data_IF_373481861909
#
_entry.id   IF_373481861909
#
_cell.length_a   1.000
_cell.length_b   1.000
_cell.length_c   1.000
_cell.angle_alpha   90.00
_cell.angle_beta   90.00
_cell.angle_gamma   90.00
#
_symmetry.space_group_name_H-M   'P 1'
#
loop_
_entity.id
_entity.type
_entity.pdbx_description
1 polymer ?
#
# COMPACT_ATOMS: atom_id res chain seq x y z
N UNK A 1 11.58 8.46 10.73
CA UNK A 1 11.47 8.96 9.16
C UNK A 1 11.21 10.59 9.74
N UNK A 2 12.03 11.37 9.28
CA UNK A 2 11.75 13.21 9.50
C UNK A 2 10.58 13.51 9.03
N UNK A 3 10.02 14.44 10.08
CA UNK A 3 8.84 15.12 8.92
C UNK A 3 8.76 15.87 8.18
N UNK A 4 9.90 16.59 7.49
CA UNK A 4 10.66 16.92 6.62
C UNK A 4 10.38 16.29 5.29
N UNK A 5 10.81 14.94 5.07
CA UNK A 5 10.57 14.14 4.00
C UNK A 5 9.18 13.68 3.59
N UNK A 6 8.43 13.72 5.02
CA UNK A 6 6.70 13.63 4.60
C UNK A 6 6.30 14.90 4.08
N UNK A 7 6.52 15.83 4.00
CA UNK A 7 5.85 17.44 3.59
C UNK A 7 6.74 17.05 2.17
N UNK A 8 7.79 17.09 2.01
CA UNK A 8 7.92 16.57 0.72
C UNK A 8 7.40 15.85 -0.22
N UNK A 9 7.56 14.46 0.40
CA UNK A 9 6.59 13.69 -0.20
C UNK A 9 4.99 13.88 -0.76
N UNK A 10 4.07 14.35 -0.07
CA UNK A 10 2.43 15.14 -0.41
C UNK A 10 2.77 15.97 -0.93
N UNK A 11 4.06 16.99 -1.08
CA UNK A 11 3.92 17.78 -2.67
C UNK A 11 3.84 17.17 -3.71
N UNK A 12 4.73 16.02 -3.86
CA UNK A 12 4.87 15.78 -5.05
C UNK A 12 3.56 14.26 -5.53
N UNK A 13 3.00 13.98 -4.64
CA UNK A 13 1.94 13.47 -4.33
C UNK A 13 0.83 14.43 -5.36
N UNK A 14 0.73 15.38 -4.38
CA UNK A 14 0.05 16.27 -5.44
C UNK A 14 -0.32 16.67 -6.68
N UNK A 15 0.94 16.60 -7.18
CA UNK A 15 1.90 17.14 -8.29
C UNK A 15 1.16 15.94 -9.46
N UNK A 16 0.85 14.73 -9.37
CA UNK A 16 0.46 13.46 -9.84
C UNK A 16 -1.08 13.47 -10.82
N UNK A 17 -0.61 12.68 -11.95
CA UNK A 17 -1.43 12.96 -13.08
C UNK A 17 -2.18 11.75 -12.57
N UNK A 18 -3.67 11.99 -13.00
CA UNK A 18 -5.09 11.15 -12.67
C UNK A 18 -4.20 9.22 -12.88
N UNK A 19 -4.47 8.37 -11.91
CA UNK A 19 -4.14 6.93 -12.28
C UNK A 19 -5.60 6.28 -13.02
N UNK A 20 -5.21 5.55 -13.95
CA UNK A 20 -6.17 4.67 -13.99
C UNK A 20 -6.12 2.93 -14.17
N UNK A 21 -4.79 2.22 -13.32
CA UNK A 21 -5.12 1.18 -13.50
C UNK A 21 -5.28 1.04 -11.89
N UNK A 22 -5.74 0.13 -11.60
CA UNK A 22 -6.64 -0.28 -9.58
C UNK A 22 -5.31 -0.14 -8.35
N UNK A 23 -4.41 -1.57 -8.22
CA UNK A 23 -3.73 -1.32 -6.68
C UNK A 23 -2.40 -2.32 -7.36
N UNK A 24 -1.65 -2.09 -6.79
CA UNK A 24 0.01 -2.53 -6.96
C UNK A 24 0.07 -3.05 -6.05
N UNK A 25 1.34 -4.43 -6.00
CA UNK A 25 2.17 -3.99 -4.70
C UNK A 25 3.71 -5.17 -5.13
N UNK A 26 4.37 -4.72 -4.51
CA UNK A 26 5.45 -5.42 -5.09
C UNK A 26 6.14 -5.67 -3.41
N UNK A 27 6.12 -7.51 -3.40
CA UNK A 27 6.35 -7.98 -2.22
C UNK A 27 7.93 -8.74 -2.41
N UNK A 28 8.87 -9.00 -2.01
CA UNK A 28 9.85 -9.49 -2.31
C UNK A 28 10.23 -11.47 -1.65
N UNK A 29 9.54 -11.35 -0.18
CA UNK A 29 9.86 -12.17 0.43
C UNK A 29 8.09 -13.06 0.89
N UNK A 30 7.67 -14.32 0.00
CA UNK A 30 6.58 -14.85 0.79
C UNK A 30 6.60 -15.72 2.36
N UNK A 31 8.15 -15.49 2.76
CA UNK A 31 7.85 -16.40 4.06
C UNK A 31 7.45 -15.52 5.53
N UNK A 32 7.43 -13.95 5.11
CA UNK A 32 6.93 -13.24 5.61
C UNK A 32 5.38 -12.75 5.42
N UNK A 33 4.74 -13.51 4.51
CA UNK A 33 3.66 -13.85 4.07
C UNK A 33 2.24 -13.94 5.38
N UNK A 34 2.19 -13.26 6.33
CA UNK A 34 1.44 -13.71 7.12
C UNK A 34 -0.07 -13.85 6.52
N UNK A 35 -0.89 -14.58 7.52
CA UNK A 35 -2.69 -14.97 7.29
C UNK A 35 -3.32 -13.51 7.06
N UNK A 36 -3.22 -12.21 7.81
CA UNK A 36 -3.37 -11.78 7.64
C UNK A 36 -3.54 -10.58 6.51
N UNK A 37 -2.09 -10.44 6.02
CA UNK A 37 -2.14 -9.88 4.60
C UNK A 37 -2.21 -10.43 3.73
N UNK A 38 -1.98 -11.74 3.32
CA UNK A 38 -2.56 -12.92 2.26
C UNK A 38 -4.17 -13.22 2.26
N UNK A 39 -5.25 -12.87 3.31
CA UNK A 39 -6.72 -12.67 3.50
C UNK A 39 -6.87 -11.63 3.20
N UNK A 40 -6.04 -10.47 3.39
CA UNK A 40 -7.03 -8.85 2.54
C UNK A 40 -6.63 -8.92 1.11
N UNK A 41 -5.07 -9.54 0.59
CA UNK A 41 -4.84 -9.43 -0.45
C UNK A 41 -5.94 -10.34 -1.23
N UNK A 42 -5.91 -11.22 -1.04
CA UNK A 42 -7.15 -12.67 -1.45
C UNK A 42 -8.33 -12.00 -1.69
N UNK A 43 -9.18 -11.49 -1.09
CA UNK A 43 -10.19 -10.94 -0.92
C UNK A 43 -10.76 -9.71 -1.56
N UNK A 44 -9.50 -8.89 -1.73
CA UNK A 44 -9.45 -7.55 -2.59
C UNK A 44 -9.42 -7.99 -3.82
N UNK A 45 -8.64 -8.99 -4.55
CA UNK A 45 -8.22 -9.65 -5.45
C UNK A 45 -9.90 -10.13 -6.13
N UNK A 46 -10.68 -10.89 -5.18
CA UNK A 46 -11.41 -11.30 -5.65
C UNK A 46 -12.80 -9.86 -6.55
N UNK A 47 -12.57 -9.02 -5.76
CA UNK A 47 -13.35 -7.42 -6.32
C UNK A 47 -12.54 -7.10 -7.53
N UNK A 48 -11.14 -7.20 -7.20
CA UNK A 48 -10.59 -6.62 -8.39
C UNK A 48 -9.09 -6.77 -8.59
N UNK A 49 -8.17 -7.50 -9.55
CA UNK A 49 -7.10 -7.62 -9.38
C UNK A 49 -6.07 -6.81 -8.98
N UNK A 50 -5.27 -8.01 -8.09
CA UNK A 50 -3.64 -6.65 -7.93
C UNK A 50 -3.05 -7.07 -8.64
N UNK A 51 -2.23 -6.38 -9.33
CA UNK A 51 -1.08 -6.51 -9.27
C UNK A 51 0.32 -7.03 -8.97
N UNK A 52 1.10 -7.94 -8.89
CA UNK A 52 1.84 -8.25 -8.12
C UNK A 52 3.70 -8.32 -8.59
N UNK A 53 4.18 -7.23 -8.55
CA UNK A 53 5.58 -6.85 -8.92
C UNK A 53 6.82 -7.65 -8.66
N UNK A 54 6.48 -7.87 -7.53
CA UNK A 54 7.83 -8.91 -7.04
C UNK A 54 8.13 -10.38 -6.93
N UNK A 55 8.51 -10.51 -6.63
CA UNK A 55 9.03 -11.79 -6.04
C UNK A 55 8.21 -12.91 -5.93
N UNK A 56 7.34 -12.59 -4.50
CA UNK A 56 6.50 -13.25 -4.06
C UNK A 56 5.26 -13.23 -5.18
N UNK A 57 4.24 -13.92 -5.25
CA UNK A 57 3.50 -14.20 -5.88
C UNK A 57 3.09 -13.40 -7.47
N UNK A 58 4.31 -13.17 -7.83
CA UNK A 58 4.38 -12.78 -9.14
C UNK A 58 3.22 -13.04 -10.40
N UNK A 59 2.66 -12.02 -10.57
CA UNK A 59 1.49 -12.42 -11.73
C UNK A 59 1.64 -11.39 -13.03
N UNK A 60 2.74 -10.50 -13.16
CA UNK A 60 3.03 -9.59 -14.24
C UNK A 60 3.89 -10.43 -14.89
N UNK A 61 4.34 -11.62 -14.85
CA UNK A 61 5.73 -12.20 -15.69
C UNK A 61 6.94 -11.56 -15.74
N UNK A 62 7.47 -10.92 -14.87
CA UNK A 62 8.46 -10.18 -14.72
C UNK A 62 8.77 -9.14 -13.47
N UNK A 63 9.86 -9.06 -12.66
CA UNK A 63 10.40 -8.46 -11.37
C UNK A 63 10.41 -7.32 -11.66
N UNK A 64 9.80 -6.60 -10.68
CA UNK A 64 9.96 -5.19 -11.26
C UNK A 64 11.64 -4.41 -10.66
N UNK A 65 12.28 -3.86 -11.30
CA UNK A 65 13.36 -3.29 -11.15
C UNK A 65 13.10 -1.90 -10.29
N UNK A 66 12.21 -1.18 -10.99
CA UNK A 66 11.94 0.45 -10.16
C UNK A 66 10.73 0.38 -9.90
N UNK A 67 10.75 0.11 -8.41
CA UNK A 67 9.15 0.09 -7.66
C UNK A 67 8.47 1.15 -7.83
N UNK A 68 9.10 2.26 -7.40
CA UNK A 68 8.50 4.04 -7.43
C UNK A 68 7.75 4.06 -8.78
N UNK A 69 8.44 3.91 -10.18
CA UNK A 69 7.86 3.94 -10.95
C UNK A 69 6.66 3.16 -11.52
N UNK A 70 6.88 1.54 -11.13
CA UNK A 70 5.90 0.56 -11.56
C UNK A 70 4.75 0.98 -10.66
N UNK A 71 4.68 1.35 -9.28
CA UNK A 71 3.75 1.63 -8.89
C UNK A 71 2.88 3.42 -8.84
N UNK A 72 3.42 3.72 -9.80
CA UNK A 72 3.08 5.23 -10.07
C UNK A 72 1.79 5.24 -11.06
N UNK A 73 1.70 4.06 -11.59
CA UNK A 73 0.57 3.59 -12.60
C UNK A 73 -0.99 3.32 -12.09
N UNK A 74 -0.79 2.83 -10.52
CA UNK A 74 -1.60 2.79 -9.60
C UNK A 74 -2.33 3.72 -8.97
N UNK A 75 -4.04 3.39 -8.74
CA UNK A 75 -4.89 4.35 -7.60
C UNK A 75 -4.34 3.73 -6.34
N UNK A 76 -4.20 2.77 -6.27
CA UNK A 76 -3.58 2.39 -4.83
C UNK A 76 -2.40 1.48 -4.61
N UNK A 77 -1.65 1.25 -3.82
CA UNK A 77 -0.35 0.37 -3.63
C UNK A 77 -0.57 0.05 -2.27
N UNK A 78 -0.25 -1.74 -2.20
CA UNK A 78 -0.15 -2.21 -0.52
C UNK A 78 1.42 -2.15 -0.37
N UNK A 79 0.75 -1.26 1.09
CA UNK A 79 2.05 -0.88 1.78
C UNK A 79 1.80 -1.29 3.22
N UNK A 80 2.11 -2.79 3.50
CA UNK A 80 1.56 -3.80 4.49
C UNK A 80 2.90 -4.08 5.10
N UNK A 81 3.26 -4.22 6.20
CA UNK A 81 4.89 -4.02 7.10
C UNK A 81 4.03 -5.83 7.47
N UNK A 82 5.62 -6.54 7.36
CA UNK A 82 5.37 -7.65 8.18
C UNK A 82 5.15 -8.01 9.61
N UNK A 83 4.74 -7.34 10.49
CA UNK A 83 4.22 -7.24 12.16
C UNK A 83 3.67 -5.56 11.98
N UNK A 84 2.78 -5.89 13.31
CA UNK A 84 2.30 -4.48 13.63
C UNK A 84 2.49 -4.12 15.17
N UNK A 85 2.87 -2.34 15.47
CA UNK A 85 2.95 -2.54 16.37
C UNK A 85 3.67 -1.05 16.66
N UNK A 86 3.35 -0.49 17.66
CA UNK A 86 4.61 0.81 17.61
C UNK A 86 5.35 1.23 17.08
N UNK A 87 5.49 2.52 16.25
CA UNK A 87 7.22 2.54 15.53
C UNK A 87 7.05 2.37 14.49
N UNK A 88 6.63 0.91 14.23
CA UNK A 88 7.15 0.21 13.05
C UNK A 88 7.24 0.78 11.76
N UNK A 89 7.89 1.31 11.13
CA UNK A 89 7.05 2.31 9.78
C UNK A 89 8.56 2.13 9.29
N UNK A 90 8.33 1.76 7.79
CA UNK A 90 9.19 1.19 6.83
C UNK A 90 9.24 1.84 5.90
N UNK A 91 10.04 1.76 4.00
CA UNK A 91 9.92 2.24 3.72
C UNK A 91 8.80 2.03 2.53
N UNK A 92 8.24 0.97 3.13
CA UNK A 92 7.21 0.35 2.36
C UNK A 92 5.55 1.98 2.08
N UNK A 93 5.42 2.61 3.22
CA UNK A 93 4.60 3.73 2.88
C UNK A 93 5.26 5.00 1.96
N UNK A 94 6.06 4.94 2.49
CA UNK A 94 7.35 6.24 1.58
C UNK A 94 6.90 6.04 0.55
N UNK A 95 7.31 4.40 0.00
CA UNK A 95 7.75 4.38 -1.78
C UNK A 95 5.95 4.41 -2.32
N UNK A 96 4.90 4.18 -1.74
CA UNK A 96 3.71 4.68 -2.10
C UNK A 96 2.92 6.32 -2.55
N UNK A 97 3.53 6.76 -1.17
CA UNK A 97 3.66 8.25 -1.36
C UNK A 97 4.35 9.13 -2.49
N UNK A 98 5.79 8.62 -2.43
CA UNK A 98 6.76 8.92 -3.49
C UNK A 98 5.96 8.53 -4.97
N UNK A 99 5.31 7.42 -5.07
CA UNK A 99 4.65 7.26 -6.20
C UNK A 99 3.33 7.48 -6.89
N UNK A 100 3.10 8.51 -5.54
CA UNK A 100 1.61 9.12 -5.93
C UNK A 100 0.19 8.31 -5.81
N UNK A 101 0.54 7.09 -5.47
CA UNK A 101 -0.64 6.02 -4.86
C UNK A 101 -1.22 6.13 -3.72
N UNK A 102 -2.47 5.42 -3.27
CA UNK A 102 -2.85 5.61 -2.09
C UNK A 102 -2.90 4.69 -1.54
N UNK A 103 -1.61 4.58 0.09
CA UNK A 103 -1.40 3.45 0.19
C UNK A 103 -2.43 2.60 1.19
N UNK A 104 -3.00 0.75 1.01
CA UNK A 104 -2.95 0.42 1.56
C UNK A 104 -2.24 0.11 2.93
N UNK A 105 -2.40 0.20 4.39
CA UNK A 105 -1.49 0.17 4.85
C UNK A 105 -1.56 -0.67 6.25
N UNK A 106 -0.76 -1.31 6.77
CA UNK A 106 -0.88 -1.76 8.06
C UNK A 106 0.30 -2.20 8.81
N UNK A 107 0.42 -1.65 9.92
CA UNK A 107 2.02 -1.66 10.39
C UNK A 107 1.75 -0.77 11.93
N UNK A 108 2.66 0.65 11.89
CA UNK A 108 2.52 0.88 13.09
C UNK A 108 0.86 1.40 13.24
N UNK A 109 0.49 1.24 14.32
CA UNK A 109 -0.80 1.92 15.08
C UNK A 109 -0.96 3.10 15.15
N UNK A 110 0.27 3.92 15.40
CA UNK A 110 0.63 5.65 15.45
C UNK A 110 0.67 6.13 14.79
N UNK A 111 0.45 5.83 13.19
CA UNK A 111 0.48 6.63 11.90
C UNK A 111 -0.22 7.79 11.95
N UNK A 112 -1.32 7.86 12.74
CA UNK A 112 -2.00 9.32 12.26
C UNK A 112 -1.56 10.29 13.18
N UNK A 113 -0.63 9.99 14.14
CA UNK A 113 0.30 10.85 14.84
C UNK A 113 0.82 11.92 14.09
N UNK A 114 1.47 11.22 13.01
CA UNK A 114 2.41 12.26 12.60
C UNK A 114 2.16 11.92 10.64
N UNK A 115 1.41 11.19 10.19
CA UNK A 115 0.49 11.19 8.68
C UNK A 115 -0.45 11.40 8.86
N UNK A 116 -0.91 12.62 7.68
CA UNK A 116 -2.53 12.54 7.67
C UNK A 116 -3.33 11.10 7.21
N UNK A 117 -4.19 11.24 8.17
CA UNK A 117 -5.32 9.91 7.63
C UNK A 117 -5.60 9.68 6.51
N UNK A 118 -6.37 10.90 5.84
CA UNK A 118 -6.80 11.61 4.58
C UNK A 118 -6.06 11.24 3.68
N UNK A 119 -4.80 10.73 3.54
CA UNK A 119 -3.99 10.25 2.70
C UNK A 119 -3.53 8.87 2.28
N UNK A 120 -4.38 7.70 3.39
CA UNK A 120 -4.00 6.57 3.23
C UNK A 120 -5.14 5.92 3.48
N UNK A 121 -5.00 4.13 3.28
CA UNK A 121 -6.04 3.52 3.90
C UNK A 121 -5.64 2.52 5.28
N UNK A 122 -6.19 2.43 6.23
CA UNK A 122 -5.15 2.18 7.57
C UNK A 122 -6.16 0.58 7.98
N UNK A 123 -5.45 -0.49 7.83
CA UNK A 123 -5.95 -1.55 8.09
C UNK A 123 -5.36 -2.28 9.49
N UNK A 124 -6.12 -2.25 10.68
CA UNK A 124 -5.96 -2.55 11.84
C UNK A 124 -5.94 -4.08 12.42
N UNK A 125 -6.69 -4.67 11.74
CA UNK A 125 -6.88 -5.95 11.84
C UNK A 125 -7.64 -6.66 11.24
N UNK A 126 -7.92 -7.46 10.76
CA UNK A 126 -8.98 -8.95 10.44
C UNK A 126 -10.23 -8.31 10.29
N UNK A 127 -10.87 -7.50 11.61
CA UNK A 127 -12.09 -6.67 12.01
C UNK A 127 -12.66 -6.11 11.04
N UNK A 128 -11.76 -5.48 10.29
CA UNK A 128 -11.80 -4.23 9.56
C UNK A 128 -11.42 -4.51 8.04
N UNK A 129 -11.21 -6.09 7.13
CA UNK A 129 -11.09 -5.86 6.27
C UNK A 129 -12.26 -5.76 5.33
N UNK A 130 -13.72 -6.55 5.69
CA UNK A 130 -14.89 -6.32 5.02
C UNK A 130 -15.15 -4.74 5.06
N UNK A 131 -15.09 -3.92 5.70
CA UNK A 131 -15.12 -2.25 5.93
C UNK A 131 -14.45 -1.83 5.10
N UNK A 132 -13.37 -2.13 4.72
CA UNK A 132 -12.33 -1.27 4.23
C UNK A 132 -12.17 -2.00 2.85
N UNK A 133 -12.47 -3.20 2.20
CA UNK A 133 -12.76 -3.28 1.16
C UNK A 133 -14.28 -2.74 0.26
N UNK A 134 -14.98 -2.52 1.41
CA UNK A 134 -16.34 -1.90 1.24
C UNK A 134 -15.58 0.18 0.33
N UNK A 135 -14.91 0.62 1.35
CA UNK A 135 -14.83 1.79 1.08
C UNK A 135 -13.93 2.15 0.09
N UNK A 136 -12.63 1.13 -0.66
CA UNK A 136 -11.76 1.10 -2.10
C UNK A 136 -12.39 1.02 -2.71
N UNK A 137 -14.00 -0.42 -2.71
CA UNK A 137 -14.78 -0.61 -3.60
C UNK A 137 -15.35 1.01 -3.95
N UNK A 138 -15.62 1.71 -3.24
CA UNK A 138 -16.63 2.99 -3.17
C UNK A 138 -15.72 4.57 -3.89
N UNK A 139 -14.75 4.43 -3.20
CA UNK A 139 -13.46 5.07 -3.56
C UNK A 139 -12.42 5.07 -4.89
N UNK A 140 -12.82 3.88 -5.70
CA UNK A 140 -11.74 3.70 -6.57
C UNK A 140 -11.75 4.88 -7.65
#
# INVERSE_FOLDING_TARGET
MKFEQINIMRKKVLKKPIKTKFCSAVISNCKHYYRFRLKFMEKLNKYKKIDMGGKCKNNIKRIVKNKIEFLSNYKFSIAMENSSGDGYLSEKIVDSFLAGTIPIYYGDYMIDEYINPKTYILIKGEKDIDEKIEYIKKNR
#
